data_IF_583415686736
#
_entry.id   IF_583415686736
#
_cell.length_a   1.000
_cell.length_b   1.000
_cell.length_c   1.000
_cell.angle_alpha   90.00
_cell.angle_beta   90.00
_cell.angle_gamma   90.00
#
_symmetry.space_group_name_H-M   'P 1'
#
loop_
_entity.id
_entity.type
_entity.pdbx_description
1 polymer ?
#
# COMPACT_ATOMS: atom_id res chain seq x y z
N UNK A 1 -2.27 1.56 -17.32
CA UNK A 1 -1.91 0.74 -16.25
C UNK A 1 -1.70 0.90 -14.37
N UNK A 2 -1.62 2.44 -13.97
CA UNK A 2 -1.42 2.99 -13.04
C UNK A 2 -2.59 4.38 -13.20
N UNK A 3 -3.28 4.66 -14.06
CA UNK A 3 -4.05 5.93 -14.17
C UNK A 3 -5.46 5.50 -13.36
N UNK A 4 -6.24 7.10 -13.22
CA UNK A 4 -7.11 7.37 -12.56
C UNK A 4 -7.21 6.70 -11.22
N UNK A 5 -5.93 6.84 -10.30
CA UNK A 5 -6.06 6.31 -8.78
C UNK A 5 -6.40 6.98 -8.13
N UNK A 6 -7.52 6.78 -7.24
CA UNK A 6 -7.69 7.89 -6.11
C UNK A 6 -7.27 8.97 -5.77
N UNK A 7 -7.19 9.92 -5.10
CA UNK A 7 -6.39 10.91 -4.09
C UNK A 7 -6.08 9.96 -3.03
N UNK A 8 -4.48 10.41 -2.88
CA UNK A 8 -4.54 10.31 -1.27
C UNK A 8 -5.36 11.16 -0.05
N UNK A 9 -6.44 10.59 0.56
CA UNK A 9 -7.04 11.44 1.23
C UNK A 9 -7.41 10.04 2.62
N UNK A 10 -7.99 10.95 3.58
CA UNK A 10 -8.35 10.14 4.71
C UNK A 10 -9.57 9.30 4.17
N UNK A 11 -10.41 9.66 3.34
CA UNK A 11 -11.84 8.90 2.65
C UNK A 11 -11.01 8.07 2.16
N UNK A 12 -9.86 8.01 1.26
CA UNK A 12 -9.29 6.64 0.56
C UNK A 12 -8.96 5.89 1.44
N UNK A 13 -8.39 6.10 2.54
CA UNK A 13 -7.69 5.45 3.63
C UNK A 13 -9.02 4.41 3.86
N UNK A 14 -9.68 5.40 4.47
CA UNK A 14 -11.14 4.09 4.86
C UNK A 14 -11.57 3.56 3.61
N UNK A 15 -11.56 4.16 2.86
CA UNK A 15 -12.42 3.13 1.84
C UNK A 15 -11.76 1.84 1.37
N UNK A 16 -10.01 2.07 1.61
CA UNK A 16 -9.11 0.98 1.99
C UNK A 16 -9.63 -0.33 2.80
N UNK A 17 -9.51 0.44 3.91
CA UNK A 17 -10.10 -0.41 4.85
C UNK A 17 -11.24 -1.07 5.12
N UNK A 18 -12.27 -0.66 4.40
CA UNK A 18 -13.75 -1.20 4.30
C UNK A 18 -14.23 -1.51 3.30
N UNK A 19 -12.68 -2.32 2.21
CA UNK A 19 -12.61 -2.78 1.37
C UNK A 19 -13.41 -2.47 0.02
N UNK A 20 -13.89 -0.98 0.32
CA UNK A 20 -14.48 -0.26 -1.17
C UNK A 20 -13.72 -0.31 -2.55
N UNK A 21 -12.51 -0.10 -2.27
CA UNK A 21 -11.42 -0.24 -3.40
C UNK A 21 -10.82 -1.95 -3.47
N UNK A 22 -10.98 -2.07 -5.02
CA UNK A 22 -10.60 -3.31 -4.52
C UNK A 22 -8.79 -3.50 -4.49
N UNK A 23 -8.24 -5.14 -4.52
CA UNK A 23 -6.76 -5.22 -4.59
C UNK A 23 -6.06 -4.94 -5.61
N UNK A 24 -6.41 -4.89 -6.51
CA UNK A 24 -5.61 -4.23 -7.73
C UNK A 24 -5.11 -2.46 -7.48
N UNK A 25 -6.28 -1.71 -7.23
CA UNK A 25 -5.92 -0.48 -7.30
C UNK A 25 -5.42 -0.11 -5.50
N UNK A 26 -5.56 -1.16 -4.89
CA UNK A 26 -5.15 -0.53 -3.58
C UNK A 26 -3.14 -1.17 -3.99
N UNK A 27 -2.95 -1.89 -4.26
CA UNK A 27 -1.77 -2.17 -4.70
C UNK A 27 -1.04 -1.43 -5.88
N UNK A 28 -1.93 -0.92 -6.88
CA UNK A 28 -1.12 0.24 -7.80
C UNK A 28 -0.56 1.29 -7.03
N UNK A 29 -1.95 1.75 -5.73
CA UNK A 29 -1.74 2.98 -4.91
C UNK A 29 -0.25 2.57 -4.58
N UNK A 30 -0.44 2.05 -3.85
CA UNK A 30 1.16 1.90 -3.23
C UNK A 30 2.77 1.79 -4.26
N UNK A 31 2.11 1.24 -5.51
CA UNK A 31 3.43 1.20 -6.46
C UNK A 31 3.23 2.10 -6.75
N UNK A 32 2.81 3.22 -6.80
CA UNK A 32 2.36 4.78 -7.57
C UNK A 32 3.06 5.73 -6.70
N UNK A 33 3.06 5.19 -5.24
CA UNK A 33 3.71 6.03 -4.01
C UNK A 33 5.38 5.54 -3.67
N UNK A 34 5.59 4.16 -3.82
CA UNK A 34 6.63 3.86 -4.03
C UNK A 34 7.56 4.03 -5.14
N UNK A 35 6.87 4.78 -6.57
CA UNK A 35 8.22 5.08 -7.38
C UNK A 35 7.53 4.06 -8.34
N UNK A 36 7.25 2.72 -8.79
CA UNK A 36 7.04 2.25 -9.24
C UNK A 36 6.21 3.18 -10.74
N UNK A 37 6.56 2.78 -12.23
CA UNK A 37 5.97 3.85 -13.29
C UNK A 37 5.51 2.53 -14.15
N UNK A 38 4.41 2.23 -15.05
CA UNK A 38 4.62 1.86 -16.29
C UNK A 38 4.65 2.27 -17.68
N UNK A 39 5.50 1.88 -18.53
CA UNK A 39 5.74 2.27 -19.38
C UNK A 39 5.06 1.56 -20.27
N UNK A 40 4.03 2.10 -21.26
CA UNK A 40 2.92 1.97 -21.96
C UNK A 40 3.81 1.26 -23.60
N UNK A 41 4.69 2.31 -23.88
CA UNK A 41 5.53 2.13 -25.33
C UNK A 41 6.17 0.78 -25.06
N UNK A 42 6.83 1.20 -24.24
CA UNK A 42 8.06 -0.47 -23.92
C UNK A 42 7.39 -1.78 -23.70
N UNK A 43 6.19 -1.19 -22.84
CA UNK A 43 4.99 -2.54 -22.21
C UNK A 43 5.88 -3.00 -20.81
N UNK A 44 6.71 -2.32 -20.21
CA UNK A 44 8.02 -3.17 -19.22
C UNK A 44 7.65 -1.98 -18.08
N UNK A 45 8.13 -2.35 -16.89
CA UNK A 45 8.14 -1.39 -15.52
C UNK A 45 9.28 -0.69 -15.32
N UNK A 46 8.92 0.62 -15.12
CA UNK A 46 9.88 1.72 -14.94
C UNK A 46 10.03 1.73 -13.17
N UNK A 47 11.31 1.52 -12.77
CA UNK A 47 11.72 1.47 -11.13
C UNK A 47 12.71 2.23 -10.94
N UNK A 48 13.02 3.54 -11.94
CA UNK A 48 14.21 4.45 -11.50
C UNK A 48 13.71 5.00 -10.35
N UNK A 49 12.68 5.72 -10.11
CA UNK A 49 12.32 6.36 -8.61
C UNK A 49 12.36 5.55 -7.78
N UNK A 50 12.21 4.14 -7.62
CA UNK A 50 12.16 2.82 -6.77
C UNK A 50 13.27 3.51 -5.63
N UNK A 51 13.29 3.05 -4.55
CA UNK A 51 14.34 3.30 -3.82
C UNK A 51 15.14 1.83 -3.72
N UNK A 52 16.43 1.83 -3.59
CA UNK A 52 17.48 1.02 -3.92
C UNK A 52 17.15 -0.40 -3.68
N UNK A 53 17.08 -0.33 -2.02
CA UNK A 53 16.22 -1.70 -1.64
C UNK A 53 15.49 -2.59 -1.51
N UNK A 54 14.49 -1.77 -2.40
CA UNK A 54 13.04 -2.20 -2.82
C UNK A 54 13.34 -2.88 -4.11
N UNK A 55 13.68 -1.61 -5.30
CA UNK A 55 14.15 -2.65 -6.85
C UNK A 55 15.11 -3.70 -6.60
N UNK A 56 15.96 -3.28 -6.12
CA UNK A 56 17.17 -4.76 -5.61
C UNK A 56 16.39 -6.31 -5.43
N UNK A 57 15.40 -6.08 -4.24
CA UNK A 57 14.59 -7.54 -4.02
C UNK A 57 13.13 -7.34 -5.13
N UNK A 58 12.69 -6.21 -5.81
CA UNK A 58 11.46 -6.40 -6.42
C UNK A 58 11.29 -5.14 -7.77
N UNK A 59 12.17 -5.93 -8.93
CA UNK A 59 12.49 -5.03 -9.90
C UNK A 59 11.08 -4.82 -10.37
N UNK A 60 10.00 -5.53 -10.53
CA UNK A 60 8.85 -5.29 -10.59
C UNK A 60 7.84 -5.14 -9.87
N UNK A 61 6.81 -4.28 -9.39
CA UNK A 61 5.90 -4.04 -8.45
C UNK A 61 5.46 -5.34 -7.70
N UNK A 62 5.84 -5.76 -6.59
CA UNK A 62 4.86 -6.85 -5.79
C UNK A 62 3.68 -6.78 -5.47
N UNK A 63 2.89 -7.82 -5.58
CA UNK A 63 1.14 -7.71 -5.02
C UNK A 63 1.50 -7.75 -3.59
N UNK A 64 1.24 -7.24 -2.80
CA UNK A 64 1.46 -6.60 -1.17
C UNK A 64 0.26 -7.49 -0.37
N UNK A 65 -0.71 -7.89 -1.55
CA UNK A 65 -2.10 -8.15 -0.57
C UNK A 65 -1.94 -10.31 -0.69
N UNK A 66 -1.73 -10.65 -1.74
CA UNK A 66 -1.18 -12.44 -2.05
C UNK A 66 0.35 -12.60 -1.58
N UNK A 67 1.12 -11.54 -1.20
CA UNK A 67 2.52 -11.81 -0.77
C UNK A 67 2.64 -11.28 0.31
N UNK A 68 3.13 -12.23 1.45
CA UNK A 68 3.45 -11.35 2.94
C UNK A 68 4.98 -10.92 2.80
N UNK A 69 6.32 -11.31 2.36
CA UNK A 69 7.31 -10.84 1.78
C UNK A 69 7.52 -9.53 1.86
N UNK A 70 6.74 -8.96 0.69
CA UNK A 70 6.53 -7.39 0.25
C UNK A 70 6.45 -6.73 1.43
N UNK A 71 4.58 -6.80 2.16
CA UNK A 71 4.03 -6.29 2.82
C UNK A 71 4.83 -6.64 4.24
N UNK A 72 5.53 -7.40 4.79
CA UNK A 72 6.60 -7.46 5.80
C UNK A 72 7.88 -6.20 5.85
N UNK A 73 8.34 -6.14 4.08
CA UNK A 73 8.99 -5.08 4.13
C UNK A 73 8.44 -3.57 4.27
N UNK A 74 6.92 -3.62 3.70
CA UNK A 74 6.19 -2.46 4.02
C UNK A 74 6.36 -1.89 5.29
N UNK A 75 5.75 -2.75 6.15
CA UNK A 75 5.69 -2.66 7.38
C UNK A 75 6.92 -1.93 8.34
N UNK A 76 7.90 -2.50 7.97
CA UNK A 76 9.40 -2.11 7.84
C UNK A 76 10.08 -0.55 7.97
N UNK A 77 8.93 0.02 6.58
CA UNK A 77 10.14 0.91 5.96
C UNK A 77 8.44 2.51 6.75
N UNK A 78 7.73 1.74 7.47
CA UNK A 78 7.30 2.79 8.19
C UNK A 78 7.91 3.29 9.55
N UNK A 79 8.17 4.53 9.71
CA UNK A 79 9.01 4.88 11.00
C UNK A 79 7.85 5.33 11.81
N UNK A 80 8.66 4.91 13.20
CA UNK A 80 8.12 4.03 14.63
C UNK A 80 7.33 5.11 14.95
N UNK A 81 7.15 6.97 14.85
CA UNK A 81 6.26 7.58 14.95
C UNK A 81 4.70 7.47 14.23
N UNK A 82 5.09 6.74 12.58
CA UNK A 82 3.95 6.83 11.70
C UNK A 82 3.46 5.55 11.95
N UNK A 83 3.74 4.28 12.69
CA UNK A 83 3.21 2.70 12.86
C UNK A 83 2.21 2.98 13.75
N UNK A 84 1.48 3.92 14.07
CA UNK A 84 -0.02 3.83 14.69
C UNK A 84 -0.83 5.00 14.45
N UNK A 85 -0.65 5.63 12.96
CA UNK A 85 -0.91 7.31 12.33
C UNK A 85 -2.80 6.24 12.17
N UNK A 86 -2.98 5.02 12.09
CA UNK A 86 -4.55 4.71 11.25
C UNK A 86 -5.68 5.11 13.19
N UNK A 87 -5.10 5.05 14.22
CA UNK A 87 -5.75 5.01 15.12
C UNK A 87 -5.57 6.50 15.78
N UNK A 88 -4.30 7.08 15.35
CA UNK A 88 -3.93 8.39 15.89
C UNK A 88 -4.82 9.38 15.30
N UNK A 89 -4.81 9.73 13.83
CA UNK A 89 -5.25 10.21 12.90
C UNK A 89 -6.89 9.77 12.48
N UNK A 90 -7.22 8.50 12.09
CA UNK A 90 -8.27 8.19 11.77
C UNK A 90 -9.65 7.63 12.99
N UNK A 91 -8.66 7.00 14.42
CA UNK A 91 -9.70 6.91 15.55
C UNK A 91 -9.91 5.31 14.89
N UNK A 92 -9.30 4.44 14.08
CA UNK A 92 -9.61 3.18 13.41
C UNK A 92 -9.03 2.12 14.53
N UNK A 93 -9.95 1.71 15.32
CA UNK A 93 -10.13 0.78 16.60
C UNK A 93 -9.49 -0.74 15.58
N UNK A 94 -9.31 -1.00 14.73
CA UNK A 94 -9.00 -2.68 14.62
C UNK A 94 -10.51 -2.84 13.75
N UNK A 95 -10.20 -4.37 12.91
CA UNK A 95 -11.56 -5.02 12.68
C UNK A 95 -12.14 -5.37 14.08
N UNK A 96 -13.43 -6.04 13.46
CA UNK A 96 -14.11 -6.96 14.57
C UNK A 96 -13.30 -8.36 14.59
N UNK A 97 -13.50 -8.68 15.73
CA UNK A 97 -13.20 -10.16 16.21
C UNK A 97 -13.72 -11.13 15.30
N UNK A 98 -13.32 -12.21 14.90
CA UNK A 98 -13.54 -13.29 14.17
C UNK A 98 -13.85 -12.90 12.78
N UNK A 99 -13.99 -11.83 12.68
CA UNK A 99 -14.55 -10.99 10.89
C UNK A 99 -12.99 -10.78 9.84
N UNK A 100 -11.88 -10.37 10.52
CA UNK A 100 -10.39 -10.23 9.54
C UNK A 100 -9.86 -11.80 9.28
N UNK A 101 -9.26 -11.59 8.01
CA UNK A 101 -8.35 -12.28 7.68
C UNK A 101 -7.36 -11.88 7.01
N UNK A 102 -5.90 -12.11 6.36
CA UNK A 102 -4.33 -12.34 6.64
C UNK A 102 -4.58 -11.44 5.74
N UNK A 103 -5.50 -10.84 4.63
CA UNK A 103 -5.93 -10.19 3.09
C UNK A 103 -6.11 -8.44 3.71
N UNK A 104 -6.90 -8.55 5.15
CA UNK A 104 -7.58 -7.89 5.69
C UNK A 104 -6.22 -6.97 6.99
N UNK A 105 -5.54 -7.99 7.33
CA UNK A 105 -4.41 -7.03 8.12
C UNK A 105 -3.40 -6.69 6.82
N UNK A 106 -3.26 -7.40 5.82
CA UNK A 106 -2.53 -6.70 4.56
C UNK A 106 -2.13 -5.49 4.73
N UNK A 107 -3.93 -5.30 4.02
CA UNK A 107 -4.54 -3.64 3.38
C UNK A 107 -4.80 -3.21 4.70
N UNK A 108 -4.88 -3.25 6.26
CA UNK A 108 -4.79 -2.58 6.77
C UNK A 108 -3.13 -1.61 6.96
N UNK A 109 -1.74 -3.01 7.06
CA UNK A 109 -0.70 -2.56 6.93
C UNK A 109 -0.17 -1.07 5.49
N UNK A 110 -1.07 -1.83 4.22
CA UNK A 110 -1.07 -1.15 3.19
C UNK A 110 -1.52 0.42 3.23
N UNK A 111 -2.78 0.92 3.83
CA UNK A 111 -3.50 2.10 4.68
C UNK A 111 -2.49 3.03 5.44
N UNK A 112 -1.79 2.16 6.74
CA UNK A 112 -0.99 2.86 7.35
C UNK A 112 0.32 3.54 6.55
N UNK A 113 0.95 2.33 5.55
CA UNK A 113 1.68 3.60 5.22
C UNK A 113 1.31 4.25 3.77
N UNK A 114 0.38 4.31 3.41
CA UNK A 114 -0.11 5.60 2.33
C UNK A 114 -0.26 6.41 3.53
N UNK A 115 -1.14 6.47 4.55
CA UNK A 115 -1.27 7.26 5.10
C UNK A 115 0.06 8.23 6.34
N UNK A 116 0.78 7.14 6.16
CA UNK A 116 2.33 7.87 6.60
C UNK A 116 2.93 8.83 5.51
N UNK A 117 2.42 8.97 4.45
CA UNK A 117 3.04 9.79 3.07
C UNK A 117 1.73 11.42 3.03
N UNK A 118 1.16 11.01 4.17
CA UNK A 118 0.00 12.46 4.49
C UNK A 118 0.43 13.26 5.49
#
# INVERSE_FOLDING_TARGET
>A
MLENLPPLTNETIWDILGEKIDDETVNKLVWYHLGYRYNHESQTWDNSKVEDSWKKEYPIPPDFIANRPPNVKLTRSIPKEKKQLLKKKLGFKGYKIGEFTPRHTRRATMANWLLSLT
#
